data_IF_354394364813
#
_entry.id   IF_354394364813
#
_cell.length_a   1.000
_cell.length_b   1.000
_cell.length_c   1.000
_cell.angle_alpha   90.00
_cell.angle_beta   90.00
_cell.angle_gamma   90.00
#
_symmetry.space_group_name_H-M   'P 1'
#
loop_
_entity.id
_entity.type
_entity.pdbx_description
1 polymer ?
#
# COMPACT_ATOMS: atom_id res chain seq x y z
N UNK A 1 17.51 14.15 10.24
CA UNK A 1 15.97 13.25 9.34
C UNK A 1 16.22 12.32 9.61
N UNK A 2 15.42 11.59 9.89
CA UNK A 2 14.77 10.07 10.25
C UNK A 2 14.52 9.24 8.80
N UNK A 3 14.66 7.86 8.83
CA UNK A 3 14.84 7.26 7.54
C UNK A 3 13.96 5.87 8.02
N UNK A 4 12.56 6.04 7.31
CA UNK A 4 12.07 5.13 6.82
C UNK A 4 11.47 4.37 5.87
N UNK A 5 11.00 3.16 6.16
CA UNK A 5 10.42 2.47 4.58
C UNK A 5 9.23 2.01 5.03
N UNK A 6 8.68 1.76 3.34
CA UNK A 6 7.18 1.42 3.17
C UNK A 6 7.05 0.53 2.07
N UNK A 7 6.39 -1.08 1.98
CA UNK A 7 6.28 -1.56 0.88
C UNK A 7 5.59 -1.38 0.28
N UNK A 8 5.22 -1.34 -0.97
CA UNK A 8 4.12 -1.52 -1.99
C UNK A 8 4.10 -2.15 -3.38
N UNK A 9 3.28 -2.12 -4.00
CA UNK A 9 3.46 -2.47 -5.38
C UNK A 9 3.56 -1.25 -6.56
N UNK A 10 3.59 -1.43 -7.62
CA UNK A 10 3.79 -0.52 -8.70
C UNK A 10 2.89 0.28 -9.04
N UNK A 11 1.36 -0.36 -8.39
CA UNK A 11 -0.26 0.14 -8.49
C UNK A 11 0.09 1.19 -7.63
N UNK A 12 0.73 1.44 -6.40
CA UNK A 12 0.73 2.77 -6.19
C UNK A 12 1.27 3.84 -6.59
N UNK A 13 2.09 3.70 -7.60
CA UNK A 13 2.27 5.08 -8.58
C UNK A 13 1.03 5.51 -9.23
N UNK A 14 0.01 5.31 -9.71
CA UNK A 14 -0.90 5.53 -9.92
C UNK A 14 -1.60 6.52 -8.96
N UNK A 15 -1.77 6.66 -8.11
CA UNK A 15 -2.29 7.27 -7.01
C UNK A 15 -1.15 8.45 -6.81
N UNK A 16 0.44 7.89 -6.58
CA UNK A 16 1.64 8.87 -6.07
C UNK A 16 1.58 10.29 -6.80
N UNK A 17 1.18 10.20 -8.46
CA UNK A 17 1.49 10.88 -8.66
C UNK A 17 0.19 11.71 -9.04
N UNK A 18 -0.81 11.48 -8.69
CA UNK A 18 -1.90 12.17 -8.68
C UNK A 18 -2.28 13.82 -8.84
N UNK A 19 -2.22 14.52 -9.20
CA UNK A 19 -2.16 15.92 -8.74
C UNK A 19 -2.65 16.21 -7.36
N UNK A 20 -3.45 15.94 -7.04
CA UNK A 20 -4.14 15.84 -5.40
C UNK A 20 -3.49 15.25 -4.33
N UNK A 21 -2.93 14.22 -4.96
CA UNK A 21 -2.09 13.10 -3.87
C UNK A 21 -0.92 14.20 -3.90
N UNK A 22 0.05 14.12 -4.45
CA UNK A 22 1.53 14.57 -4.42
C UNK A 22 2.07 13.60 -3.54
N UNK A 23 2.26 12.37 -3.40
CA UNK A 23 2.85 11.73 -2.32
C UNK A 23 2.12 10.46 -2.05
N UNK A 24 2.53 9.61 -0.86
CA UNK A 24 2.23 8.74 -0.04
C UNK A 24 1.60 9.24 0.49
N UNK A 25 -0.02 8.67 0.28
CA UNK A 25 -1.19 9.27 1.31
C UNK A 25 -1.59 7.58 1.89
N UNK A 26 -2.46 8.06 3.17
CA UNK A 26 -3.13 6.81 3.73
C UNK A 26 -4.28 6.71 3.20
N UNK A 27 -4.81 5.53 3.13
CA UNK A 27 -5.78 4.83 1.97
C UNK A 27 -7.12 6.09 2.06
N UNK A 28 -7.73 6.10 3.12
CA UNK A 28 -8.47 6.92 3.33
C UNK A 28 -8.36 8.58 2.80
N UNK A 29 -7.28 8.76 3.10
CA UNK A 29 -7.14 10.23 2.31
C UNK A 29 -7.09 10.56 1.18
N UNK A 30 -6.70 8.83 0.32
CA UNK A 30 -7.02 9.30 -1.08
C UNK A 30 -8.55 9.33 -0.99
N UNK A 31 -9.36 8.69 -0.91
CA UNK A 31 -10.43 8.50 -1.40
C UNK A 31 -11.67 9.42 -1.01
N UNK A 32 -11.42 10.26 0.30
CA UNK A 32 -11.74 11.37 0.56
C UNK A 32 -11.67 12.75 -0.53
N UNK A 33 -10.25 12.62 -1.06
CA UNK A 33 -10.18 13.25 -2.50
C UNK A 33 -10.83 12.77 -3.99
N UNK A 34 -11.49 11.75 -3.69
CA UNK A 34 -12.10 11.11 -4.82
C UNK A 34 -10.86 9.95 -5.74
N UNK A 35 -9.42 9.74 -5.23
CA UNK A 35 -8.76 9.45 -5.48
C UNK A 35 -8.96 7.58 -5.34
N UNK A 36 -8.86 7.00 -5.94
CA UNK A 36 -8.98 5.53 -6.10
C UNK A 36 -7.41 4.72 -5.84
N UNK A 37 -7.20 4.09 -4.53
CA UNK A 37 -6.40 2.92 -4.39
C UNK A 37 -6.32 2.22 -5.27
N UNK A 38 -5.08 1.73 -5.83
CA UNK A 38 -4.60 0.13 -6.68
C UNK A 38 -4.24 -1.04 -6.19
N UNK A 39 -3.32 -0.51 -4.70
CA UNK A 39 -2.50 -1.06 -3.76
C UNK A 39 -2.83 -0.89 -2.35
N UNK A 40 -1.94 -1.02 -1.31
CA UNK A 40 -2.00 -0.68 -0.26
C UNK A 40 -3.37 -1.59 0.63
N UNK A 41 -3.22 -1.13 2.01
CA UNK A 41 -3.88 -1.86 3.04
C UNK A 41 -5.11 -1.40 2.65
N UNK A 42 -6.27 -2.19 2.63
CA UNK A 42 -7.52 -1.92 2.41
C UNK A 42 -8.90 -2.48 3.39
N UNK A 43 -9.94 -2.28 3.56
CA UNK A 43 -10.43 -3.05 4.75
C UNK A 43 -10.34 -2.56 6.13
N UNK A 44 -10.50 -3.16 7.25
CA UNK A 44 -10.04 -2.53 8.44
C UNK A 44 -8.99 -1.34 8.78
N UNK A 45 -8.01 -1.36 8.64
CA UNK A 45 -6.96 -0.48 8.31
C UNK A 45 -7.06 0.72 7.87
N UNK A 46 -8.45 0.62 6.69
CA UNK A 46 -9.06 2.21 6.13
C UNK A 46 -10.05 2.47 6.27
N UNK A 47 -11.16 1.10 7.13
CA UNK A 47 -12.50 1.78 7.49
C UNK A 47 -13.02 1.82 8.78
N UNK A 48 -11.97 1.09 9.73
CA UNK A 48 -12.55 0.70 10.76
C UNK A 48 -11.92 2.42 11.90
N UNK A 49 -12.02 2.91 12.88
CA UNK A 49 -11.62 4.08 13.43
C UNK A 49 -10.67 4.16 13.90
N UNK A 50 -9.63 2.88 14.48
CA UNK A 50 -8.56 2.92 14.58
C UNK A 50 -7.64 1.91 13.92
N UNK A 51 -7.89 2.12 12.59
CA UNK A 51 -6.99 1.85 11.53
C UNK A 51 -6.01 2.46 11.02
N UNK A 52 -5.00 1.94 10.73
CA UNK A 52 -3.46 3.20 10.75
C UNK A 52 -3.44 3.87 9.41
N UNK A 53 -4.35 3.12 8.09
CA UNK A 53 -3.84 4.08 6.80
C UNK A 53 -5.75 4.86 6.87
N UNK A 54 -6.07 5.06 8.10
CA UNK A 54 -7.07 6.59 8.13
C UNK A 54 -6.05 7.72 7.85
N UNK A 55 -5.40 7.91 8.74
CA UNK A 55 -5.14 9.19 9.14
C UNK A 55 -3.04 9.15 8.65
N UNK A 56 -2.79 7.29 8.98
CA UNK A 56 -1.13 7.27 8.90
C UNK A 56 -0.85 6.97 7.96
N UNK A 57 0.34 6.80 7.39
CA UNK A 57 1.31 5.79 6.41
C UNK A 57 2.19 4.80 7.20
N UNK A 58 1.80 3.88 7.37
CA UNK A 58 2.86 2.78 8.22
C UNK A 58 3.77 2.65 7.26
N UNK A 59 5.09 2.65 8.57
CA UNK A 59 6.02 3.12 7.68
C UNK A 59 7.33 1.96 8.80
N UNK A 60 8.19 1.70 8.46
CA UNK A 60 9.00 0.81 9.73
C UNK A 60 10.56 1.45 9.44
N UNK A 61 11.43 1.33 10.83
CA UNK A 61 12.39 1.80 10.79
C UNK A 61 13.88 0.63 10.11
N UNK A 62 14.63 1.30 9.76
CA UNK A 62 15.90 0.17 9.11
C UNK A 62 15.97 -1.32 9.76
N UNK A 63 15.78 -1.40 10.89
CA UNK A 63 15.68 -2.29 11.91
C UNK A 63 14.88 -3.54 11.33
N UNK A 64 13.89 -3.07 10.91
CA UNK A 64 12.86 -3.80 10.25
C UNK A 64 12.22 -4.21 8.72
N UNK A 65 13.44 -3.66 7.99
CA UNK A 65 12.93 -3.58 6.76
C UNK A 65 12.81 -4.44 5.73
N UNK A 66 12.95 -6.40 6.67
CA UNK A 66 12.29 -7.37 6.19
C UNK A 66 10.78 -7.08 6.46
N UNK A 67 10.28 -6.40 6.86
CA UNK A 67 8.41 -6.27 6.77
C UNK A 67 8.36 -5.40 5.82
N UNK A 68 8.97 -3.85 5.36
CA UNK A 68 8.32 -3.46 4.11
C UNK A 68 9.02 -4.33 3.00
N UNK A 69 9.95 -5.32 3.09
CA UNK A 69 10.11 -6.19 1.73
C UNK A 69 9.01 -7.14 1.54
N UNK A 70 8.93 -8.02 2.68
CA UNK A 70 7.41 -8.80 2.95
C UNK A 70 6.34 -8.17 2.29
N UNK A 71 6.13 -6.99 2.69
CA UNK A 71 4.88 -6.21 2.36
C UNK A 71 4.88 -5.31 1.18
N UNK A 72 5.64 -5.30 0.74
CA UNK A 72 6.23 -4.90 -1.27
C UNK A 72 5.72 -6.67 -1.77
N UNK A 73 6.11 -8.07 -1.57
CA UNK A 73 6.18 -8.52 -2.41
C UNK A 73 4.99 -9.24 -2.15
N UNK A 74 3.88 -9.33 -1.35
CA UNK A 74 2.60 -9.91 -0.79
C UNK A 74 1.83 -8.62 -1.46
N UNK A 75 1.85 -7.04 -1.22
CA UNK A 75 1.32 -6.53 -2.45
C UNK A 75 1.41 -6.71 -3.99
N UNK A 76 2.82 -6.65 -4.26
CA UNK A 76 2.89 -7.09 -6.16
C UNK A 76 2.43 -8.41 -6.70
N UNK A 77 1.92 -9.38 -5.72
CA UNK A 77 0.85 -10.65 -6.04
C UNK A 77 -0.27 -9.89 -5.88
N UNK A 78 -0.94 -9.06 -5.80
CA UNK A 78 -2.43 -8.82 -5.58
C UNK A 78 -2.68 -8.01 -6.94
N UNK A 79 -2.41 -8.39 -7.62
CA UNK A 79 -2.80 -7.70 -9.23
C UNK A 79 -4.10 -7.62 -9.54
N UNK A 80 -4.49 -6.23 -10.05
CA UNK A 80 -6.19 -6.27 -9.98
C UNK A 80 -6.61 -6.48 -11.60
N UNK A 81 -7.61 -6.73 -11.93
CA UNK A 81 -8.08 -6.61 -13.14
C UNK A 81 -9.63 -6.24 -13.10
N UNK A 82 -10.68 -5.54 -14.02
CA UNK A 82 -12.09 -5.33 -13.77
C UNK A 82 -12.54 -6.89 -14.09
N UNK A 83 -11.91 -7.91 -14.05
CA UNK A 83 -12.60 -9.21 -13.76
C UNK A 83 -12.31 -9.59 -12.50
N UNK A 84 -11.13 -9.35 -11.22
CA UNK A 84 -11.11 -9.80 -10.00
C UNK A 84 -11.69 -9.43 -9.50
N UNK A 85 -12.17 -7.45 -9.23
CA UNK A 85 -12.75 -6.75 -8.89
C UNK A 85 -14.27 -6.99 -8.88
N UNK A 86 -14.89 -7.55 -9.98
CA UNK A 86 -16.24 -7.96 -9.92
C UNK A 86 -16.23 -9.47 -9.01
N UNK A 87 -15.19 -10.32 -9.00
CA UNK A 87 -15.69 -11.17 -8.25
C UNK A 87 -15.04 -11.05 -7.04
N UNK A 88 -14.33 -9.93 -6.42
CA UNK A 88 -14.53 -9.71 -5.42
C UNK A 88 -15.34 -8.85 -4.77
N UNK A 89 -15.96 -7.71 -5.45
CA UNK A 89 -17.14 -7.41 -5.19
C UNK A 89 -18.16 -8.57 -4.85
N UNK A 90 -18.49 -9.30 -5.91
CA UNK A 90 -19.71 -10.35 -5.60
C UNK A 90 -19.39 -11.28 -4.29
N UNK A 91 -18.08 -11.41 -3.72
CA UNK A 91 -17.69 -12.17 -2.43
C UNK A 91 -17.93 -11.48 -1.23
N UNK A 92 -17.60 -9.82 -1.47
CA UNK A 92 -18.14 -9.05 -0.12
C UNK A 92 -19.39 -8.98 -0.29
N UNK A 93 -20.18 -9.00 -1.06
CA UNK A 93 -21.53 -9.05 -0.99
C UNK A 93 -22.24 -10.22 -0.45
N UNK A 94 -21.98 -11.27 -0.71
CA UNK A 94 -21.83 -12.87 0.19
C UNK A 94 -21.31 -12.35 1.41
N UNK A 95 -20.19 -12.19 1.86
CA UNK A 95 -20.21 -12.04 3.12
C UNK A 95 -21.11 -11.25 4.07
N UNK A 96 -21.24 -10.34 3.23
CA UNK A 96 -22.68 -9.05 3.95
C UNK A 96 -23.64 -9.67 4.01
N UNK A 97 -24.26 -10.66 3.56
CA UNK A 97 -25.18 -11.18 3.76
C UNK A 97 -25.40 -12.25 4.50
N UNK A 98 -23.84 -13.16 4.67
CA UNK A 98 -23.86 -14.19 5.62
C UNK A 98 -24.13 -13.44 7.10
N UNK A 99 -22.85 -12.36 7.47
CA UNK A 99 -23.07 -11.43 8.61
C UNK A 99 -24.25 -10.79 8.92
N UNK A 100 -25.00 -10.27 8.52
CA UNK A 100 -26.96 -9.58 8.58
C UNK A 100 -27.24 -11.12 9.23
N UNK A 101 -27.11 -12.20 8.47
CA UNK A 101 -28.23 -13.40 8.98
C UNK A 101 -27.43 -14.13 10.18
N UNK A 102 -26.21 -13.93 10.56
CA UNK A 102 -25.64 -14.58 11.66
C UNK A 102 -25.70 -13.36 12.70
N UNK A 103 -26.01 -12.19 12.52
CA UNK A 103 -25.88 -11.36 13.88
C UNK A 103 -27.73 -11.36 14.04
N UNK A 104 -28.08 -11.86 13.44
CA UNK A 104 -29.62 -12.48 14.22
C UNK A 104 -29.36 -12.71 15.46
N UNK A 105 -28.66 -13.89 16.21
CA UNK A 105 -28.34 -14.74 17.26
C UNK A 105 -27.57 -14.04 17.90
N UNK A 106 -26.18 -13.45 17.51
CA UNK A 106 -25.63 -12.59 19.17
C UNK A 106 -25.94 -11.38 19.30
N UNK A 107 -25.94 -10.89 20.22
CA UNK A 107 -25.57 -9.19 20.98
C UNK A 107 -23.99 -9.07 20.84
N UNK A 108 -24.00 -8.49 19.68
CA UNK A 108 -22.31 -7.78 18.90
C UNK A 108 -22.82 -6.77 17.95
N UNK A 109 -23.50 -5.91 18.27
CA UNK A 109 -24.14 -5.10 17.17
C UNK A 109 -22.99 -3.98 16.58
N UNK A 110 -21.93 -3.40 17.69
CA UNK A 110 -20.77 -2.83 17.59
C UNK A 110 -20.00 -3.24 16.45
N UNK A 111 -19.02 -4.60 16.91
CA UNK A 111 -18.02 -5.17 15.94
C UNK A 111 -18.68 -5.45 14.35
N UNK A 112 -20.23 -6.44 14.99
CA UNK A 112 -20.56 -6.25 13.37
C UNK A 112 -20.77 -5.22 12.37
N UNK A 113 -21.42 -4.12 13.05
CA UNK A 113 -21.11 -2.55 11.90
C UNK A 113 -19.94 -2.66 11.49
N UNK A 114 -19.06 -2.09 12.51
CA UNK A 114 -17.73 -2.15 11.95
C UNK A 114 -17.24 -2.84 10.60
N UNK A 115 -17.28 -4.16 10.98
CA UNK A 115 -17.54 -5.24 9.93
C UNK A 115 -18.33 -4.86 8.75
N UNK A 116 -19.32 -4.77 8.79
CA UNK A 116 -20.55 -4.74 7.54
C UNK A 116 -19.67 -2.68 6.83
N UNK A 117 -19.38 -1.96 7.68
CA UNK A 117 -18.91 -0.51 6.99
C UNK A 117 -17.59 -0.93 6.46
N UNK A 118 -16.88 -1.68 6.96
CA UNK A 118 -15.47 -1.93 6.53
C UNK A 118 -16.16 -2.79 4.71
N UNK A 119 -17.16 -3.85 4.76
CA UNK A 119 -17.31 -4.74 3.76
C UNK A 119 -18.20 -3.65 2.74
N UNK A 120 -18.72 -2.81 2.96
CA UNK A 120 -19.43 -1.90 2.04
C UNK A 120 -18.38 -0.60 1.49
N UNK A 121 -17.48 -0.55 2.14
CA UNK A 121 -16.41 0.65 1.76
C UNK A 121 -15.55 0.02 0.72
N UNK A 122 -14.88 -1.60 0.96
CA UNK A 122 -14.22 -2.41 0.06
C UNK A 122 -15.09 -2.46 -1.36
N UNK A 123 -16.54 -2.79 -1.12
CA UNK A 123 -17.30 -2.68 -2.16
C UNK A 123 -17.47 -1.38 -2.94
N UNK A 124 -17.73 -0.55 -2.59
CA UNK A 124 -17.68 0.89 -2.91
C UNK A 124 -15.75 1.30 -3.54
N UNK A 125 -14.86 0.73 -3.15
CA UNK A 125 -13.64 0.73 -3.85
C UNK A 125 -13.73 -0.02 -4.89
N UNK A 126 -14.45 -0.86 -5.17
CA UNK A 126 -14.34 -1.86 -6.19
C UNK A 126 -15.24 -1.37 -7.43
N UNK A 127 -16.01 -1.01 -6.88
CA UNK A 127 -16.86 -0.25 -8.01
C UNK A 127 -16.18 1.31 -9.04
N UNK A 128 -15.53 1.90 -7.79
CA UNK A 128 -15.04 2.92 -7.89
C UNK A 128 -13.75 2.89 -9.40
N UNK A 129 -12.94 1.54 -8.65
CA UNK A 129 -11.83 1.11 -9.35
C UNK A 129 -12.14 0.46 -10.80
N UNK A 130 -13.42 -0.10 -11.54
CA UNK A 130 -14.18 -0.48 -12.05
C UNK A 130 -14.47 0.51 -13.05
N UNK A 131 -15.31 1.70 -12.77
CA UNK A 131 -15.20 3.09 -13.27
C UNK A 131 -14.19 3.80 -13.99
N UNK A 132 -13.41 3.98 -13.37
CA UNK A 132 -12.02 4.28 -13.01
C UNK A 132 -10.80 3.98 -14.56
N UNK A 133 -11.09 2.45 -14.28
CA UNK A 133 -10.03 1.35 -15.57
C UNK A 133 -10.37 1.74 -16.57
N UNK A 134 -11.60 2.42 -17.12
CA UNK A 134 -11.95 3.05 -18.81
C UNK A 134 -10.97 4.35 -18.84
N UNK A 135 -11.00 5.01 -17.63
CA UNK A 135 -10.33 6.63 -17.57
C UNK A 135 -8.60 6.70 -17.63
N UNK A 136 -8.05 5.11 -17.26
CA UNK A 136 -6.38 5.02 -17.34
C UNK A 136 -5.90 4.75 -18.71
N UNK A 137 -4.84 5.35 -18.82
CA UNK A 137 -3.55 5.05 -19.28
C UNK A 137 -3.37 3.62 -19.70
N UNK A 138 -2.70 3.21 -21.15
CA UNK A 138 -2.41 1.94 -21.25
C UNK A 138 -0.89 1.66 -19.70
N UNK A 139 -0.03 2.59 -19.80
CA UNK A 139 0.72 2.68 -18.80
C UNK A 139 0.45 1.96 -17.66
N UNK A 140 -0.70 2.96 -16.60
CA UNK A 140 -1.09 2.88 -15.62
C UNK A 140 -2.11 1.19 -15.60
N UNK A 141 -2.78 1.30 -16.53
CA UNK A 141 -3.33 -0.50 -16.32
C UNK A 141 -2.76 -1.32 -16.16
N UNK A 142 -1.21 -1.40 -16.98
CA UNK A 142 0.21 -1.93 -16.93
C UNK A 142 0.43 -2.38 -15.66
N UNK A 143 0.78 -1.50 -14.75
CA UNK A 143 1.06 -0.81 -13.98
C UNK A 143 0.22 -1.80 -12.47
N UNK A 144 -0.70 -1.64 -12.87
CA UNK A 144 -1.97 -2.47 -11.47
C UNK A 144 -2.44 -3.72 -12.24
N UNK A 145 -2.32 -4.13 -13.26
CA UNK A 145 -2.69 -5.45 -13.74
C UNK A 145 -1.28 -6.16 -13.68
N UNK A 146 0.08 -5.81 -14.15
CA UNK A 146 1.27 -6.33 -13.64
C UNK A 146 2.26 -5.89 -12.79
N UNK A 147 1.36 -5.75 -11.77
CA UNK A 147 2.12 -4.89 -10.83
C UNK A 147 3.88 -6.02 -10.28
N UNK A 148 4.88 -5.16 -9.51
CA UNK A 148 5.68 -5.50 -8.72
C UNK A 148 6.32 -4.35 -7.71
N UNK A 149 6.93 -5.41 -6.94
CA UNK A 149 7.00 -4.73 -5.71
C UNK A 149 7.61 -3.83 -6.15
N UNK A 150 7.65 -2.27 -4.75
CA UNK A 150 8.40 -1.21 -4.66
C UNK A 150 8.44 -0.83 -3.27
N UNK A 151 9.72 -0.74 -2.75
CA UNK A 151 10.09 -0.36 -1.58
C UNK A 151 10.40 0.87 -1.33
N UNK A 152 9.53 2.10 -0.77
CA UNK A 152 9.31 3.43 -0.67
C UNK A 152 10.49 3.73 0.72
N UNK A 153 12.20 4.56 0.59
CA UNK A 153 12.54 4.77 1.37
C UNK A 153 11.77 6.38 1.65
N UNK A 154 11.52 6.68 3.00
CA UNK A 154 10.37 8.08 3.83
C UNK A 154 11.90 8.48 4.07
N UNK A 155 12.40 9.63 3.83
CA UNK A 155 13.08 10.59 4.75
C UNK A 155 12.24 11.68 5.20
N UNK A 156 12.39 12.02 6.52
CA UNK A 156 11.06 13.31 6.94
C UNK A 156 11.92 13.44 8.19
N UNK A 157 11.66 14.53 8.98
CA UNK A 157 12.00 15.18 10.22
C UNK A 157 10.48 15.53 11.32
N UNK A 158 9.52 14.56 10.39
CA UNK A 158 8.24 14.43 11.35
C UNK A 158 7.82 13.56 12.36
N UNK A 159 7.53 13.52 13.21
CA UNK A 159 7.60 12.67 14.25
C UNK A 159 6.83 11.72 13.69
N UNK A 160 6.59 10.39 14.52
CA UNK A 160 5.72 9.66 13.72
C UNK A 160 5.26 8.88 15.42
N UNK A 161 4.01 8.28 15.04
CA UNK A 161 3.37 7.94 16.40
C UNK A 161 3.17 6.31 16.18
N UNK A 162 3.37 5.93 17.58
CA UNK A 162 3.14 4.60 17.75
C UNK A 162 1.72 3.27 17.31
N UNK A 163 2.36 2.93 16.55
CA UNK A 163 0.91 2.03 16.03
C UNK A 163 0.70 0.59 16.81
N UNK A 164 -0.13 0.71 17.52
CA UNK A 164 -0.41 -1.05 17.99
C UNK A 164 -0.41 -1.73 17.16
N UNK A 165 0.18 -2.67 16.63
CA UNK A 165 -0.28 -4.04 15.68
C UNK A 165 1.04 -4.78 15.97
N UNK A 166 1.01 -6.19 15.55
CA UNK A 166 2.06 -7.31 15.86
C UNK A 166 3.35 -7.38 15.38
N UNK A 167 3.41 -6.67 14.59
CA UNK A 167 4.46 -5.95 13.84
C UNK A 167 5.36 -5.30 14.55
N UNK A 168 6.69 -5.97 15.34
CA UNK A 168 7.54 -4.69 16.47
C UNK A 168 8.26 -3.16 15.58
N UNK A 169 7.69 -2.53 16.22
CA UNK A 169 8.45 -1.06 15.91
C UNK A 169 7.79 -0.57 14.27
N UNK A 170 6.76 -1.14 14.09
CA UNK A 170 5.90 -0.38 12.99
C UNK A 170 5.38 0.79 13.34
N UNK A 171 5.22 2.31 12.44
CA UNK A 171 4.98 3.09 12.87
C UNK A 171 4.20 4.02 12.05
N UNK A 172 2.94 5.00 12.63
CA UNK A 172 2.53 5.82 11.64
C UNK A 172 3.13 7.31 11.62
N UNK A 173 3.25 7.57 9.86
CA UNK A 173 3.50 8.48 9.63
C UNK A 173 2.69 9.51 8.94
N UNK A 174 1.66 10.46 10.21
CA UNK A 174 0.34 11.25 9.96
C UNK A 174 1.02 11.98 8.65
N UNK A 175 -0.37 11.81 7.96
CA UNK A 175 -0.37 12.49 6.61
C UNK A 175 -0.25 11.78 5.25
N UNK A 176 1.06 10.79 5.88
CA UNK A 176 1.79 9.90 4.56
C UNK A 176 3.44 10.60 4.03
N UNK A 177 3.64 10.55 3.31
CA UNK A 177 4.79 11.44 2.50
C UNK A 177 5.05 11.83 1.24
N UNK A 178 5.56 13.35 1.20
CA UNK A 178 5.40 13.67 0.17
C UNK A 178 6.71 13.50 -0.82
N UNK A 179 6.84 13.65 -2.31
CA UNK A 179 7.40 13.35 -3.47
C UNK A 179 8.89 13.48 -3.07
N UNK A 180 9.58 14.90 -2.34
CA UNK A 180 10.71 15.25 -1.68
C UNK A 180 11.39 14.40 -0.73
N UNK A 181 10.19 13.61 -0.32
CA UNK A 181 10.76 12.68 0.90
C UNK A 181 11.08 11.78 0.65
N UNK A 182 10.84 11.47 -1.13
CA UNK A 182 10.65 9.88 -1.24
C UNK A 182 12.02 9.44 -2.17
N UNK A 183 12.73 8.21 -1.97
CA UNK A 183 13.41 7.34 -2.88
C UNK A 183 12.81 5.88 -2.98
N UNK A 184 12.85 5.40 -4.03
CA UNK A 184 12.35 4.17 -4.31
C UNK A 184 13.58 3.11 -4.73
N UNK A 185 12.74 1.92 -4.22
CA UNK A 185 13.98 0.89 -4.58
C UNK A 185 12.81 -0.71 -5.36
N UNK A 186 12.98 -0.99 -6.52
CA UNK A 186 12.37 -1.75 -6.80
C UNK A 186 13.42 -2.77 -7.94
N UNK A 187 12.89 -3.92 -8.43
CA UNK A 187 13.66 -5.07 -9.20
C UNK A 187 14.42 -4.13 -10.17
N UNK A 188 15.92 -4.96 -10.75
CA UNK A 188 16.57 -4.33 -11.41
C UNK A 188 16.30 -4.45 -13.09
N UNK A 189 15.42 -5.37 -12.96
CA UNK A 189 14.76 -4.87 -14.25
C UNK A 189 13.63 -3.93 -14.83
N UNK A 190 13.17 -3.56 -13.72
CA UNK A 190 12.04 -2.26 -13.48
C UNK A 190 12.55 -1.02 -13.42
N UNK A 191 14.07 -0.88 -13.34
CA UNK A 191 14.81 0.50 -12.79
C UNK A 191 14.27 1.48 -13.86
N UNK A 192 14.38 0.87 -15.24
CA UNK A 192 14.55 2.58 -16.71
C UNK A 192 13.09 2.69 -16.70
N UNK A 193 11.92 1.57 -16.28
CA UNK A 193 10.81 2.07 -16.85
C UNK A 193 9.84 2.98 -15.53
N UNK A 194 10.75 2.96 -14.49
CA UNK A 194 9.95 3.12 -13.19
C UNK A 194 10.41 4.35 -12.87
N UNK A 195 11.81 4.28 -13.55
CA UNK A 195 12.94 5.65 -14.02
C UNK A 195 12.04 7.40 -15.05
N UNK A 196 11.49 6.49 -15.72
CA UNK A 196 10.73 7.41 -17.10
C UNK A 196 9.16 7.71 -16.26
N UNK A 197 8.45 6.95 -15.83
CA UNK A 197 7.36 7.40 -15.24
C UNK A 197 7.71 8.60 -13.86
N UNK A 198 9.02 8.71 -12.86
CA UNK A 198 9.01 9.34 -11.75
C UNK A 198 9.91 10.54 -12.49
N UNK A 199 10.54 10.60 -13.70
CA UNK A 199 11.16 11.62 -14.16
C UNK A 199 10.77 13.00 -13.82
N UNK A 200 9.57 12.94 -14.00
CA UNK A 200 9.02 14.76 -14.12
C UNK A 200 9.37 15.27 -12.72
N UNK A 201 9.17 14.59 -11.64
CA UNK A 201 8.62 14.45 -10.27
C UNK A 201 10.09 14.80 -9.26
N UNK A 202 11.21 14.10 -9.85
CA UNK A 202 12.49 14.45 -9.91
C UNK A 202 12.61 12.86 -9.08
N UNK A 203 11.83 12.13 -8.43
CA UNK A 203 12.19 10.63 -7.42
C UNK A 203 13.36 10.32 -8.34
N UNK A 204 14.26 9.82 -7.24
CA UNK A 204 15.01 8.39 -7.38
C UNK A 204 14.98 7.39 -7.37
N UNK A 205 14.97 6.36 -8.21
CA UNK A 205 14.40 5.26 -8.44
C UNK A 205 16.39 4.22 -8.63
N UNK A 206 15.78 3.48 -7.70
CA UNK A 206 17.39 2.15 -7.68
C UNK A 206 16.57 1.11 -7.38
N UNK A 207 17.86 0.59 -7.67
CA UNK A 207 17.36 -1.19 -8.06
C UNK A 207 17.46 -1.50 -6.15
N UNK A 208 17.10 -2.51 -5.98
CA UNK A 208 16.72 -3.26 -4.45
C UNK A 208 18.08 -3.52 -3.76
N UNK A 209 18.94 -3.88 -4.88
CA UNK A 209 20.32 -3.91 -4.29
C UNK A 209 21.35 -2.88 -3.91
N UNK A 210 20.85 -1.35 -4.39
CA UNK A 210 21.37 -0.46 -3.87
C UNK A 210 20.83 -0.14 -2.44
N UNK A 211 20.02 -0.66 -1.70
CA UNK A 211 19.00 -0.75 -0.56
C UNK A 211 20.35 -0.96 0.53
N UNK A 212 21.22 0.61 0.87
CA UNK A 212 22.25 0.37 1.75
C UNK A 212 22.35 0.14 3.16
N UNK A 213 22.21 -1.08 3.25
CA UNK A 213 21.80 -2.02 4.95
C UNK A 213 23.29 -1.71 5.44
N UNK A 214 24.18 -1.42 4.94
CA UNK A 214 25.48 -1.37 6.13
C UNK A 214 25.17 -0.53 7.65
N UNK A 215 25.74 -1.76 8.42
CA UNK A 215 25.50 -1.17 9.80
C UNK A 215 24.26 -1.78 9.91
N UNK A 216 23.31 -2.52 9.44
CA UNK A 216 22.40 -2.84 10.02
C UNK A 216 22.70 -4.11 10.64
N UNK A 217 21.21 -4.97 11.32
CA UNK A 217 21.65 -6.33 11.98
C UNK A 217 21.53 -7.89 10.67
N UNK A 218 22.41 -8.58 10.65
CA UNK A 218 22.81 -9.93 9.57
C UNK A 218 20.90 -10.13 9.62
N UNK A 219 20.46 -10.08 10.30
CA UNK A 219 19.10 -10.74 9.60
C UNK A 219 18.20 -10.01 8.52
N UNK A 220 18.78 -8.84 8.30
CA UNK A 220 18.20 -7.92 7.77
C UNK A 220 18.66 -8.21 6.64
N UNK A 221 20.47 -8.57 6.49
CA UNK A 221 21.01 -8.59 5.42
C UNK A 221 20.38 -9.68 4.36
N UNK A 222 20.21 -10.93 5.41
CA UNK A 222 19.96 -12.06 4.84
C UNK A 222 18.32 -12.00 4.08
N UNK A 223 17.55 -11.51 4.86
CA UNK A 223 16.29 -10.98 4.18
C UNK A 223 16.17 -10.27 2.54
N UNK A 224 17.48 -9.38 2.80
CA UNK A 224 17.12 -8.59 1.48
C UNK A 224 17.66 -9.35 0.29
N UNK A 225 18.76 -10.35 0.73
CA UNK A 225 19.75 -11.76 -0.13
C UNK A 225 18.54 -12.39 -0.35
N UNK A 226 17.50 -12.96 0.31
CA UNK A 226 16.91 -13.59 0.23
C UNK A 226 15.44 -13.08 -0.75
N UNK A 227 15.67 -12.24 -0.59
CA UNK A 227 14.30 -11.37 -0.93
C UNK A 227 15.25 -11.26 -3.15
N UNK A 228 16.00 -10.37 -3.12
CA UNK A 228 16.54 -10.38 -3.90
C UNK A 228 16.99 -11.61 -5.30
N UNK A 229 17.06 -13.01 -4.65
CA UNK A 229 17.02 -13.95 -5.10
C UNK A 229 15.72 -14.53 -6.10
N UNK A 230 15.37 -14.23 -5.13
CA UNK A 230 13.28 -14.21 -5.61
C UNK A 230 13.15 -13.39 -7.44
N UNK A 231 13.76 -11.99 -7.46
CA UNK A 231 13.23 -10.99 -8.17
C UNK A 231 14.55 -10.70 -9.55
N UNK A 232 15.88 -11.50 -9.15
CA UNK A 232 16.68 -11.70 -9.98
C UNK A 232 16.71 -12.86 -10.77
#
# INVERSE_FOLDING_TARGET
MTTYYHGSSSASLVSLFHPEARGLRPARKLLEKGIVPYCGELGSGTFCSNGVNVDNLSVVPISNLDEALSYAENYAGKNWTPAIGRKDAKHLKKAIQKLKNDSEIIDQNAYNQECLDSYNGLIEVENRRQLNWKCLKRAERQLISQSYPIVYQVNTTRETISVRWDCSNERGLPGGAELKELTLYVPQEKVEITSLICREDRIRVYDFAQINVSNTNLKVERSLDSFLRRWN
#
